data_IF_414344167386
#
_entry.id   IF_414344167386
#
_cell.length_a   1.000
_cell.length_b   1.000
_cell.length_c   1.000
_cell.angle_alpha   90.00
_cell.angle_beta   90.00
_cell.angle_gamma   90.00
#
_symmetry.space_group_name_H-M   'P 1'
#
loop_
_entity.id
_entity.type
_entity.pdbx_description
1 polymer ?
#
# COMPACT_ATOMS: atom_id res chain seq x y z
N UNK A 1 -1.01 -17.39 -9.26
CA UNK A 1 -2.08 -16.55 -9.02
C UNK A 1 -3.48 -17.47 -9.86
N UNK A 2 -4.46 -17.70 -9.80
CA UNK A 2 -5.72 -17.82 -9.57
C UNK A 2 -6.19 -16.83 -9.91
N UNK A 3 -7.66 -17.05 -10.62
CA UNK A 3 -8.50 -15.96 -10.59
C UNK A 3 -9.01 -15.49 -9.46
N UNK A 4 -9.70 -16.50 -8.52
CA UNK A 4 -10.31 -16.69 -7.23
C UNK A 4 -9.60 -16.14 -6.57
N UNK A 5 -7.98 -16.40 -6.37
CA UNK A 5 -7.01 -15.80 -5.32
C UNK A 5 -6.48 -14.13 -5.82
N UNK A 6 -6.91 -13.94 -7.17
CA UNK A 6 -6.72 -12.62 -7.15
C UNK A 6 -8.33 -11.78 -6.66
N UNK A 7 -9.13 -12.39 -6.85
CA UNK A 7 -10.81 -11.46 -6.64
C UNK A 7 -10.65 -11.55 -4.73
N UNK A 8 -9.95 -12.78 -4.35
CA UNK A 8 -9.78 -12.68 -2.57
C UNK A 8 -8.73 -11.55 -2.25
N UNK A 9 -7.54 -11.61 -3.06
CA UNK A 9 -6.91 -10.96 -2.81
C UNK A 9 -7.40 -9.22 -2.85
N UNK A 10 -7.93 -8.56 -3.94
CA UNK A 10 -8.26 -7.34 -4.38
C UNK A 10 -9.53 -7.31 -3.13
N UNK A 11 -10.64 -8.17 -2.94
CA UNK A 11 -11.60 -8.46 -1.69
C UNK A 11 -10.80 -7.71 -0.43
N UNK A 12 -9.66 -8.29 -0.13
CA UNK A 12 -8.72 -8.02 1.24
C UNK A 12 -8.53 -6.83 1.06
N UNK A 13 -7.49 -6.02 0.24
CA UNK A 13 -7.12 -5.19 0.20
C UNK A 13 -8.06 -4.00 0.19
N UNK A 14 -9.93 -3.89 -0.96
CA UNK A 14 -10.55 -3.17 -0.64
C UNK A 14 -10.89 -2.86 1.07
N UNK A 15 -10.94 -4.16 1.43
CA UNK A 15 -11.36 -3.81 3.10
C UNK A 15 -10.07 -3.24 4.09
N UNK A 16 -8.65 -3.89 3.89
CA UNK A 16 -7.69 -3.14 4.63
C UNK A 16 -7.79 -2.09 4.68
N UNK A 17 -7.46 -1.28 3.36
CA UNK A 17 -7.20 0.10 2.55
C UNK A 17 -8.54 1.01 2.73
N UNK A 18 -9.26 0.63 2.70
CA UNK A 18 -11.13 0.98 2.21
C UNK A 18 -10.74 1.50 0.41
N UNK A 19 -10.06 1.17 -0.18
CA UNK A 19 -9.91 1.42 -1.53
C UNK A 19 -11.07 1.97 -2.35
N UNK A 20 -11.52 2.51 -2.88
CA UNK A 20 -12.83 3.05 -3.80
C UNK A 20 -12.01 2.95 -5.24
N UNK A 21 -12.66 2.66 -5.63
CA UNK A 21 -13.06 2.28 -7.30
C UNK A 21 -11.02 1.92 -7.44
N UNK A 22 -11.00 0.73 -7.35
CA UNK A 22 -9.71 -0.32 -7.92
C UNK A 22 -9.98 -0.30 -9.56
N UNK A 23 -9.03 -0.22 -9.96
CA UNK A 23 -8.97 -0.44 -11.04
C UNK A 23 -7.17 -1.09 -11.60
N UNK A 24 -7.13 -1.60 -12.69
CA UNK A 24 -5.45 -2.63 -13.04
C UNK A 24 -5.34 -1.48 -13.84
N UNK A 25 -4.06 -1.33 -14.01
CA UNK A 25 -3.41 -0.91 -15.46
C UNK A 25 -2.45 -1.82 -15.57
N UNK A 26 -1.38 -1.92 -17.07
CA UNK A 26 -0.58 -2.55 -17.26
C UNK A 26 0.52 -1.54 -18.03
N UNK A 27 1.68 -1.80 -16.84
CA UNK A 27 2.95 -0.82 -17.18
C UNK A 27 3.56 -1.58 -18.28
N UNK A 28 3.80 -1.31 -19.72
CA UNK A 28 4.83 -2.34 -20.68
C UNK A 28 6.25 -2.62 -20.05
N UNK A 29 6.69 -0.87 -19.54
CA UNK A 29 8.18 -1.05 -18.65
C UNK A 29 8.54 0.00 -17.83
N UNK A 30 9.02 -0.99 -16.51
CA UNK A 30 8.87 -0.43 -15.30
C UNK A 30 10.54 0.36 -15.51
N UNK A 31 10.98 0.64 -14.37
CA UNK A 31 12.48 1.32 -14.62
C UNK A 31 13.42 0.10 -15.20
N UNK A 32 13.03 -0.87 -14.84
CA UNK A 32 13.86 -2.34 -15.64
C UNK A 32 13.26 -2.62 -16.63
N UNK A 33 12.38 -2.30 -17.31
CA UNK A 33 12.50 -2.63 -18.59
C UNK A 33 11.49 -3.79 -18.25
N UNK A 34 10.72 -4.88 -17.19
CA UNK A 34 9.76 -5.46 -17.33
C UNK A 34 8.34 -5.15 -16.79
N UNK A 35 7.58 -5.69 -17.32
CA UNK A 35 6.00 -5.03 -18.00
C UNK A 35 5.86 -5.47 -15.86
N UNK A 36 5.09 -4.40 -15.58
CA UNK A 36 4.57 -4.33 -14.22
C UNK A 36 2.92 -4.27 -14.42
N UNK A 37 1.90 -4.70 -13.15
CA UNK A 37 0.33 -4.81 -13.65
C UNK A 37 0.30 -4.48 -12.06
N UNK A 38 -0.38 -3.45 -12.02
CA UNK A 38 -0.65 -1.92 -11.42
C UNK A 38 -2.13 -2.19 -10.76
N UNK A 39 -2.11 -2.46 -9.24
CA UNK A 39 -3.39 -1.74 -9.07
C UNK A 39 -3.58 -0.71 -8.22
N UNK A 40 -4.42 0.80 -8.53
CA UNK A 40 -5.08 1.52 -8.14
C UNK A 40 -5.80 2.03 -7.53
N UNK A 41 -5.98 2.56 -6.27
CA UNK A 41 -7.03 2.60 -5.61
C UNK A 41 -7.20 3.70 -4.71
N UNK A 42 -7.58 4.62 -4.73
CA UNK A 42 -8.02 5.92 -3.59
C UNK A 42 -8.62 5.24 -2.15
N UNK A 43 -7.85 5.61 -1.38
CA UNK A 43 -7.83 5.28 0.08
C UNK A 43 -8.57 6.90 0.72
N UNK A 44 -8.45 7.81 -0.20
CA UNK A 44 -8.64 8.81 0.49
C UNK A 44 -8.86 10.29 -0.56
N UNK A 45 -9.55 11.57 -0.54
CA UNK A 45 -9.65 12.39 -1.68
C UNK A 45 -8.00 12.69 -2.13
N UNK A 46 -7.08 13.20 -0.85
CA UNK A 46 -5.69 12.89 -1.17
C UNK A 46 -4.54 11.92 -1.06
N UNK A 47 -5.24 11.05 -1.28
CA UNK A 47 -4.39 9.61 -0.90
C UNK A 47 -4.71 8.56 -1.49
N UNK A 48 -3.57 7.61 -2.57
CA UNK A 48 -3.72 6.42 -3.27
C UNK A 48 -3.22 5.85 -2.31
N UNK A 49 -3.69 4.20 -3.00
CA UNK A 49 -2.75 2.77 -2.91
C UNK A 49 -2.27 2.60 -4.34
N UNK A 50 -1.07 2.11 -4.66
CA UNK A 50 -0.92 1.33 -5.76
C UNK A 50 -0.10 0.15 -5.04
N UNK A 51 -0.99 -0.98 -5.72
CA UNK A 51 0.07 -2.37 -5.54
C UNK A 51 1.16 -2.79 -6.75
N UNK A 52 1.83 -2.84 -7.25
CA UNK A 52 3.08 -3.07 -8.66
C UNK A 52 3.52 -4.48 -7.99
N UNK A 53 3.17 -5.27 -9.09
CA UNK A 53 3.95 -6.35 -9.08
C UNK A 53 4.34 -6.64 -10.88
N UNK A 54 5.31 -7.38 -10.53
CA UNK A 54 6.51 -7.40 -11.41
C UNK A 54 7.14 -8.91 -11.61
N UNK A 55 7.96 -9.48 -12.37
CA UNK A 55 8.48 -10.68 -12.12
C UNK A 55 9.59 -10.76 -10.93
N UNK A 56 10.32 -9.61 -11.21
CA UNK A 56 11.15 -9.77 -10.01
C UNK A 56 10.30 -9.27 -8.39
N UNK A 57 9.41 -8.98 -8.08
CA UNK A 57 8.64 -8.81 -7.33
C UNK A 57 7.23 -8.02 -6.66
N UNK A 58 7.12 -7.76 -5.68
CA UNK A 58 5.65 -7.10 -5.82
C UNK A 58 5.57 -5.64 -4.24
N UNK A 59 5.79 -4.79 -4.70
CA UNK A 59 5.57 -3.50 -3.99
C UNK A 59 4.19 -2.87 -3.51
N UNK A 60 3.67 -2.52 -2.64
CA UNK A 60 3.05 -1.59 -2.18
C UNK A 60 3.84 0.15 -2.30
N UNK A 61 2.81 0.55 -2.71
CA UNK A 61 3.04 2.41 -2.74
C UNK A 61 1.89 3.47 -2.24
N UNK A 62 2.56 3.91 -1.30
CA UNK A 62 1.14 5.13 -0.85
C UNK A 62 1.96 6.77 -2.15
N UNK A 63 1.15 7.04 -2.55
CA UNK A 63 0.87 7.96 -2.72
C UNK A 63 -0.31 9.26 -2.48
N UNK A 64 0.57 10.62 -2.19
CA UNK A 64 0.00 11.56 -1.71
C UNK A 64 -0.46 12.88 -3.16
N UNK A 65 -1.41 13.61 -3.11
CA UNK A 65 -1.72 14.84 -4.18
C UNK A 65 -0.94 15.81 -3.32
N UNK A 66 -0.24 16.49 -4.25
CA UNK A 66 0.65 17.49 -3.79
C UNK A 66 0.57 18.63 -5.00
N UNK A 67 0.72 19.66 -4.88
CA UNK A 67 0.43 20.65 -6.25
C UNK A 67 0.14 20.33 -7.51
N UNK A 68 -0.93 19.34 -7.02
CA UNK A 68 -1.58 18.97 -8.31
C UNK A 68 -1.38 17.60 -8.89
N UNK A 69 0.11 17.43 -8.68
CA UNK A 69 0.96 16.09 -9.05
C UNK A 69 0.48 14.99 -8.05
N UNK A 70 0.59 13.66 -7.85
CA UNK A 70 0.84 12.43 -7.48
C UNK A 70 2.05 12.39 -6.62
N UNK A 71 2.41 12.55 -6.09
CA UNK A 71 3.92 12.28 -5.98
C UNK A 71 3.87 11.02 -4.57
N UNK A 72 4.71 9.58 -4.78
CA UNK A 72 5.00 8.97 -4.13
C UNK A 72 5.57 9.22 -2.83
N UNK A 73 5.46 8.63 -1.37
CA UNK A 73 6.02 9.06 -0.26
C UNK A 73 6.55 7.92 0.81
N UNK A 74 5.39 6.67 0.45
CA UNK A 74 6.33 5.60 1.40
C UNK A 74 6.04 4.10 0.33
N UNK A 75 7.19 3.16 0.43
CA UNK A 75 6.28 1.99 0.09
C UNK A 75 6.99 0.80 0.89
N UNK A 76 6.44 0.18 0.86
CA UNK A 76 6.36 -1.81 1.01
C UNK A 76 6.92 -2.42 -0.15
N UNK A 77 8.13 -2.93 0.18
CA UNK A 77 8.07 -4.65 -0.65
C UNK A 77 7.72 -5.64 0.14
N UNK A 78 6.68 -6.50 -0.49
CA UNK A 78 6.09 -7.43 -0.10
C UNK A 78 6.53 -8.39 0.53
N UNK A 79 7.70 -9.11 -0.07
CA UNK A 79 8.40 -10.27 0.57
C UNK A 79 9.30 -9.84 1.41
N UNK A 80 9.97 -8.77 1.35
CA UNK A 80 11.10 -8.05 2.63
C UNK A 80 10.38 -7.58 3.80
N UNK A 81 8.80 -6.88 3.59
CA UNK A 81 8.56 -5.84 4.60
C UNK A 81 8.83 -4.94 4.75
N UNK A 82 10.33 -4.50 4.12
CA UNK A 82 11.08 -3.17 3.80
C UNK A 82 10.04 -2.28 3.50
N UNK A 83 10.65 -1.18 4.73
CA UNK A 83 9.47 0.40 4.38
C UNK A 83 10.55 0.92 3.79
N UNK A 84 10.26 1.82 2.70
CA UNK A 84 11.14 2.51 1.71
C UNK A 84 10.01 4.01 2.03
N UNK A 85 10.80 4.68 2.22
CA UNK A 85 10.53 6.61 2.27
C UNK A 85 10.43 6.97 0.49
N UNK A 86 9.85 6.73 0.20
CA UNK A 86 9.89 7.09 -1.47
C UNK A 86 10.13 8.46 -2.09
N UNK A 87 10.70 9.11 -1.68
CA UNK A 87 10.96 10.58 -1.24
C UNK A 87 11.71 11.02 -3.02
N UNK A 88 11.46 11.45 -3.77
CA UNK A 88 12.27 12.12 -4.82
C UNK A 88 13.09 13.05 -4.34
N UNK A 89 14.66 13.27 -4.54
CA UNK A 89 15.51 14.10 -3.65
C UNK A 89 15.19 15.79 -3.52
N UNK A 90 13.97 16.03 -3.08
CA UNK A 90 13.17 17.11 -2.88
C UNK A 90 13.27 16.84 -1.47
N UNK A 91 14.30 17.91 -0.84
CA UNK A 91 14.05 18.23 0.92
C UNK A 91 12.46 19.06 1.52
N UNK A 92 11.84 18.08 1.24
CA UNK A 92 10.34 18.50 0.97
C UNK A 92 9.74 18.43 2.47
N UNK A 93 10.22 19.74 3.58
CA UNK A 93 9.66 18.65 4.34
C UNK A 93 8.18 18.73 5.03
N UNK A 94 7.59 19.08 4.33
CA UNK A 94 5.97 18.44 4.16
C UNK A 94 6.00 16.81 3.87
N UNK A 95 6.40 16.24 2.49
CA UNK A 95 6.45 15.26 2.29
C UNK A 95 6.81 14.50 3.32
N UNK A 96 8.30 14.57 4.25
CA UNK A 96 8.32 13.77 4.74
C UNK A 96 7.35 13.81 6.01
N UNK A 97 6.86 15.11 6.62
CA UNK A 97 6.01 14.98 7.77
C UNK A 97 4.85 13.54 7.26
N UNK A 98 3.93 14.34 6.19
CA UNK A 98 3.05 13.19 5.41
C UNK A 98 3.58 11.95 5.55
N UNK A 99 4.86 11.48 5.23
CA UNK A 99 5.19 10.30 4.82
C UNK A 99 5.34 10.11 6.80
N UNK A 100 5.68 10.60 7.65
CA UNK A 100 5.71 10.18 8.72
C UNK A 100 4.01 10.11 9.58
N UNK A 101 3.03 10.62 9.35
CA UNK A 101 1.72 10.78 9.70
C UNK A 101 1.54 9.50 8.77
N UNK A 102 1.54 9.27 7.60
CA UNK A 102 1.14 7.91 7.95
C UNK A 102 1.82 6.42 7.59
N UNK A 103 3.17 6.51 8.18
CA UNK A 103 4.00 5.57 8.12
C UNK A 103 3.28 4.43 9.15
N UNK A 104 2.77 4.59 10.17
CA UNK A 104 2.00 3.43 11.27
C UNK A 104 0.81 2.82 10.29
N UNK A 105 0.24 3.36 10.22
CA UNK A 105 -1.05 2.86 9.30
C UNK A 105 -0.64 1.96 8.17
N UNK A 106 0.12 2.94 7.08
CA UNK A 106 0.95 2.29 6.21
C UNK A 106 1.35 0.57 6.55
N UNK A 107 2.30 0.77 7.04
CA UNK A 107 3.07 -0.21 7.74
C UNK A 107 2.08 -1.44 8.08
N UNK A 108 0.99 -1.05 9.38
CA UNK A 108 -0.02 -2.27 9.55
C UNK A 108 -0.51 -2.94 8.56
N UNK A 109 -1.32 -1.70 7.78
CA UNK A 109 -1.92 -2.27 6.25
C UNK A 109 -1.43 -3.41 5.45
N UNK A 110 -0.19 -2.66 5.61
CA UNK A 110 0.61 -3.91 4.15
C UNK A 110 0.99 -5.41 5.35
N UNK A 111 1.18 -5.03 6.33
CA UNK A 111 0.92 -6.31 7.20
C UNK A 111 -0.11 -7.62 7.46
N UNK A 112 -1.49 -6.64 7.25
CA UNK A 112 -2.59 -7.34 7.19
C UNK A 112 -2.62 -7.76 5.82
N UNK A 113 -2.03 -7.27 4.47
CA UNK A 113 -2.38 -7.29 3.44
C UNK A 113 -1.00 -8.43 2.86
N UNK A 114 -0.84 -9.26 4.00
CA UNK A 114 0.73 -10.07 3.82
C UNK A 114 1.84 -10.05 3.73
N UNK A 115 2.57 -8.43 3.63
CA UNK A 115 3.24 -8.44 3.60
C UNK A 115 3.87 -9.07 5.18
N UNK A 116 5.84 -9.35 4.43
CA UNK A 116 6.44 -9.45 5.39
C UNK A 116 7.27 -8.67 6.61
N UNK A 117 6.39 -7.71 7.41
CA UNK A 117 6.82 -6.54 7.93
C UNK A 117 6.95 -7.21 9.44
N UNK A 118 8.45 -7.19 10.38
CA UNK A 118 8.72 -7.24 11.48
C UNK A 118 7.76 -6.61 12.08
N UNK A 119 6.82 -7.60 13.28
CA UNK A 119 6.24 -6.34 14.00
C UNK A 119 6.23 -7.58 15.39
N UNK A 120 6.56 -6.67 16.63
CA UNK A 120 6.38 -7.45 17.72
C UNK A 120 4.93 -8.51 18.07
N UNK A 121 4.81 -9.34 19.01
CA UNK A 121 3.78 -9.49 19.15
C UNK A 121 2.67 -8.47 20.05
N UNK A 122 3.10 -7.62 20.65
CA UNK A 122 2.24 -6.39 21.00
C UNK A 122 1.59 -6.13 19.80
N UNK A 123 2.24 -5.46 19.33
CA UNK A 123 1.98 -5.41 17.46
C UNK A 123 0.59 -5.61 16.54
N UNK A 124 1.13 -7.26 17.13
CA UNK A 124 0.12 -8.12 15.89
C UNK A 124 -0.91 -8.34 16.52
N UNK A 125 -1.18 -8.04 18.16
CA UNK A 125 -2.02 -8.20 18.91
C UNK A 125 -3.29 -7.22 19.05
N UNK A 126 -2.41 -6.13 18.73
CA UNK A 126 -3.44 -4.68 18.43
C UNK A 126 -3.91 -4.66 17.27
N UNK A 127 -2.70 -5.12 16.22
CA UNK A 127 -3.52 -4.58 14.56
C UNK A 127 -4.23 -5.67 14.19
N UNK A 128 -4.52 -6.61 15.18
CA UNK A 128 -5.55 -8.03 14.94
C UNK A 128 -6.80 -7.59 15.91
N UNK A 129 -6.64 -6.86 16.41
CA UNK A 129 -7.72 -6.26 17.47
C UNK A 129 -8.52 -5.37 16.13
N UNK A 130 -8.15 -4.71 16.55
CA UNK A 130 -8.02 -2.96 15.49
C UNK A 130 -8.91 -4.00 14.54
N UNK A 131 -8.24 -4.63 13.22
CA UNK A 131 -8.56 -4.87 12.06
C UNK A 131 -10.41 -5.87 12.37
N UNK A 132 -10.45 -6.25 14.13
CA UNK A 132 -12.19 -6.98 13.97
C UNK A 132 -13.01 -5.90 14.67
N UNK A 133 -12.32 -4.92 15.31
CA UNK A 133 -13.31 -3.46 15.73
C UNK A 133 -13.72 -2.89 14.25
N UNK A 134 -12.39 -2.60 12.89
CA UNK A 134 -13.63 -2.08 12.21
C UNK A 134 -14.34 -3.22 11.54
N UNK A 135 -14.36 -4.41 11.22
CA UNK A 135 -15.27 -5.74 11.09
C UNK A 135 -16.70 -5.45 11.62
N UNK A 136 -16.68 -4.90 13.08
CA UNK A 136 -17.59 -5.01 13.72
C UNK A 136 -18.62 -4.01 13.50
N UNK A 137 -18.09 -2.64 13.12
CA UNK A 137 -18.73 -1.01 12.55
C UNK A 137 -19.00 -0.93 11.24
N UNK A 138 -18.75 -2.37 10.56
CA UNK A 138 -19.61 -2.43 9.15
C UNK A 138 -20.59 -3.23 8.71
N UNK A 139 -20.90 -3.55 10.48
CA UNK A 139 -22.64 -4.02 9.82
C UNK A 139 -23.36 -3.28 10.38
#
# INVERSE_FOLDING_TARGET
MTEAEIKQFVANLKRIWGMQRPHWSIRKFGPTGEPHLDLHGRIAKDVQLIYSSSPSGAHFLLSVRFAGSWERIIGCEFNSGQIIVVLNESEDEEKLLLAAQHRETFRRNCWHSGCAIECTQHEQLEWTLWLKEQESNDE
#
